data_IF_371619580511
#
_entry.id   IF_371619580511
#
_cell.length_a   1.000
_cell.length_b   1.000
_cell.length_c   1.000
_cell.angle_alpha   90.00
_cell.angle_beta   90.00
_cell.angle_gamma   90.00
#
_symmetry.space_group_name_H-M   'P 1'
#
loop_
_entity.id
_entity.type
_entity.pdbx_description
1 polymer ?
#
# COMPACT_ATOMS: atom_id res chain seq x y z
N UNK A 1 21.70 26.81 1.09
CA UNK A 1 21.17 25.70 1.79
C UNK A 1 20.28 25.28 2.92
N UNK A 2 19.38 26.60 3.46
CA UNK A 2 18.77 26.84 4.43
C UNK A 2 17.01 26.50 3.83
N UNK A 3 16.52 26.76 2.47
CA UNK A 3 15.37 26.13 1.94
C UNK A 3 15.16 24.82 2.21
N UNK A 4 16.13 23.85 2.07
CA UNK A 4 15.93 22.54 2.25
C UNK A 4 15.70 22.08 3.80
N UNK A 5 15.76 22.66 4.34
CA UNK A 5 15.73 22.47 5.84
C UNK A 5 14.37 22.77 6.61
N UNK A 6 13.73 24.50 5.83
CA UNK A 6 12.66 24.59 6.22
C UNK A 6 11.54 23.67 5.56
N UNK A 7 11.67 22.94 4.24
CA UNK A 7 11.19 22.05 3.82
C UNK A 7 10.70 20.58 4.43
N UNK A 8 11.88 20.22 4.86
CA UNK A 8 12.20 18.99 5.47
C UNK A 8 10.83 18.51 6.47
N UNK A 9 11.25 19.25 7.32
CA UNK A 9 9.44 18.76 8.30
C UNK A 9 7.99 18.36 7.35
N UNK A 10 8.04 19.31 6.38
CA UNK A 10 6.83 18.82 5.98
C UNK A 10 6.75 17.84 4.98
N UNK A 11 7.82 17.38 4.32
CA UNK A 11 8.18 16.68 3.45
C UNK A 11 8.06 15.28 3.92
N UNK A 12 8.92 15.12 5.37
CA UNK A 12 8.98 14.17 6.15
C UNK A 12 7.55 13.84 6.27
N UNK A 13 6.86 14.85 7.25
CA UNK A 13 5.08 14.44 7.13
C UNK A 13 4.27 13.60 6.48
N UNK A 14 5.03 14.32 5.01
CA UNK A 14 4.11 13.99 3.84
C UNK A 14 4.47 12.78 3.76
N UNK A 15 5.70 12.29 3.06
CA UNK A 15 6.12 10.50 3.41
C UNK A 15 5.91 10.06 4.44
N UNK A 16 5.78 10.11 5.47
CA UNK A 16 5.34 9.03 6.87
C UNK A 16 3.83 9.02 6.26
N UNK A 17 3.27 9.89 6.09
CA UNK A 17 1.65 9.80 5.88
C UNK A 17 0.97 9.58 4.71
N UNK A 18 1.77 9.25 3.43
CA UNK A 18 1.76 8.92 2.62
C UNK A 18 1.86 7.48 2.07
N UNK A 19 3.28 7.09 2.56
CA UNK A 19 4.16 6.24 2.53
C UNK A 19 3.71 4.99 3.49
N UNK A 20 3.41 5.32 4.59
CA UNK A 20 3.45 4.36 5.80
C UNK A 20 1.84 3.29 5.41
N UNK A 21 0.49 3.93 4.86
CA UNK A 21 -0.56 3.30 4.52
C UNK A 21 -0.19 3.35 3.05
N UNK A 22 0.40 3.78 2.23
CA UNK A 22 0.71 2.70 0.70
C UNK A 22 1.37 1.73 0.63
N UNK A 23 2.49 1.50 1.65
CA UNK A 23 2.75 0.13 1.97
C UNK A 23 2.03 -0.77 2.70
N UNK A 24 1.07 -0.10 3.79
CA UNK A 24 0.17 -1.43 4.43
C UNK A 24 -1.10 -1.78 3.50
N UNK A 25 -1.31 -1.00 2.53
CA UNK A 25 -2.13 -1.15 1.63
C UNK A 25 -1.52 -2.57 0.49
N UNK A 26 -0.71 -2.28 0.21
CA UNK A 26 0.20 -3.29 -0.44
C UNK A 26 0.86 -4.36 0.30
N UNK A 27 0.92 -4.40 1.26
CA UNK A 27 0.94 -5.60 2.24
C UNK A 27 -0.02 -6.57 1.93
N UNK A 28 -1.22 -5.40 2.59
CA UNK A 28 -2.60 -6.46 2.35
C UNK A 28 -2.98 -6.78 1.36
N UNK A 29 -2.75 -6.53 0.16
CA UNK A 29 -3.15 -7.05 -1.13
C UNK A 29 -2.35 -8.21 -1.04
N UNK A 30 -1.34 -8.75 -0.51
CA UNK A 30 -0.30 -10.32 -0.26
C UNK A 30 -1.30 -11.01 0.42
N UNK A 31 -2.07 -10.58 1.41
CA UNK A 31 -2.72 -11.47 2.52
C UNK A 31 -4.29 -11.37 2.16
N UNK A 32 -4.50 -12.89 2.52
CA UNK A 32 -6.40 -13.09 1.99
C UNK A 32 -7.26 -12.09 3.23
N UNK A 33 -6.84 -11.90 4.13
CA UNK A 33 -7.50 -11.05 5.42
C UNK A 33 -6.70 -9.85 5.41
N UNK A 34 -7.42 -9.05 6.31
CA UNK A 34 -6.97 -7.92 7.05
C UNK A 34 -6.61 -8.05 8.33
N UNK A 35 -7.57 -8.89 9.10
CA UNK A 35 -7.38 -8.80 10.22
C UNK A 35 -7.47 -10.87 10.06
N UNK A 36 -6.14 -11.54 11.24
CA UNK A 36 -6.59 -12.91 11.13
C UNK A 36 -5.88 -13.68 9.46
N UNK A 37 -6.02 -12.80 8.74
CA UNK A 37 -4.99 -13.42 7.65
C UNK A 37 -3.69 -14.17 7.57
N UNK A 38 -3.57 -14.32 6.03
CA UNK A 38 -2.48 -15.27 5.95
C UNK A 38 -1.76 -14.93 4.75
N UNK A 39 -0.04 -14.95 4.37
CA UNK A 39 -0.05 -14.21 3.25
C UNK A 39 0.07 -15.29 1.92
N UNK A 40 -0.68 -15.21 1.37
CA UNK A 40 -1.17 -15.58 0.38
C UNK A 40 -0.32 -15.28 -0.89
N UNK A 41 0.50 -14.38 -1.08
CA UNK A 41 1.44 -13.97 -2.43
C UNK A 41 0.54 -13.52 -3.32
N UNK A 42 0.56 -13.80 -4.86
CA UNK A 42 -0.12 -13.29 -5.88
C UNK A 42 -1.31 -13.87 -5.78
N UNK A 43 -2.17 -14.57 -4.94
CA UNK A 43 -3.28 -15.80 -5.50
C UNK A 43 -4.14 -14.55 -5.59
N UNK A 44 -4.29 -13.49 -4.70
CA UNK A 44 -5.45 -12.65 -4.79
C UNK A 44 -5.32 -11.65 -5.81
N UNK A 45 -4.84 -11.61 -6.39
CA UNK A 45 -4.52 -10.80 -8.09
C UNK A 45 -4.68 -11.73 -9.42
N UNK A 46 -4.16 -13.53 -8.85
CA UNK A 46 -4.98 -14.02 -10.05
C UNK A 46 -6.29 -14.13 -9.97
N UNK A 47 -6.73 -14.35 -8.20
CA UNK A 47 -8.48 -14.65 -8.60
C UNK A 47 -9.18 -13.34 -9.17
N UNK A 48 -8.82 -12.20 -8.78
CA UNK A 48 -9.35 -10.67 -9.13
C UNK A 48 -8.90 -10.00 -10.47
N UNK A 49 -7.77 -10.84 -11.47
CA UNK A 49 -7.36 -10.92 -12.91
C UNK A 49 -8.78 -11.51 -13.60
N UNK A 50 -9.14 -13.04 -12.81
CA UNK A 50 -10.01 -14.65 -13.24
C UNK A 50 -11.38 -13.49 -13.10
N UNK A 51 -11.72 -12.83 -12.46
CA UNK A 51 -12.99 -12.28 -11.75
C UNK A 51 -13.62 -11.10 -12.85
N UNK A 52 -14.15 -11.96 -14.06
CA UNK A 52 -15.21 -11.09 -15.03
C UNK A 52 -16.18 -9.73 -14.94
N UNK A 53 -16.65 -10.12 -13.20
CA UNK A 53 -17.03 -8.49 -12.82
C UNK A 53 -15.95 -7.38 -12.58
N UNK A 54 -14.69 -7.76 -11.91
CA UNK A 54 -13.90 -6.58 -11.84
C UNK A 54 -13.33 -6.57 -13.38
N UNK A 55 -12.85 -7.09 -14.26
CA UNK A 55 -12.44 -6.75 -15.85
C UNK A 55 -13.25 -6.58 -16.41
N UNK A 56 -14.64 -5.30 -16.09
CA UNK A 56 -15.97 -4.74 -16.80
C UNK A 56 -15.96 -3.85 -16.15
#
# INVERSE_FOLDING_TARGET
>A
MSALFFLAPSLIGFLLFFFVPFVGGLYYSFVDSPVGGSFVGLANYIDLLGNAVFLK
#
